data_IF_308280225076
#
_entry.id   IF_308280225076
#
_cell.length_a   1.000
_cell.length_b   1.000
_cell.length_c   1.000
_cell.angle_alpha   90.00
_cell.angle_beta   90.00
_cell.angle_gamma   90.00
#
_symmetry.space_group_name_H-M   'P 1'
#
loop_
_entity.id
_entity.type
_entity.pdbx_description
1 polymer ?
#
# COMPACT_ATOMS: atom_id res chain seq x y z
N UNK A 1 15.91 23.73 -8.49
CA UNK A 1 14.62 22.68 -7.68
C UNK A 1 14.23 21.43 -8.21
N UNK A 2 14.59 20.18 -7.35
CA UNK A 2 14.29 19.43 -7.73
C UNK A 2 12.73 19.33 -7.31
N UNK A 3 11.77 19.16 -8.51
CA UNK A 3 10.14 19.17 -7.65
C UNK A 3 9.91 17.84 -7.33
N UNK A 4 9.14 18.03 -6.14
CA UNK A 4 8.64 16.86 -5.08
C UNK A 4 8.17 15.70 -5.66
N UNK A 5 8.31 14.66 -5.24
CA UNK A 5 7.03 13.32 -5.68
C UNK A 5 5.48 14.16 -5.77
N UNK A 6 5.02 14.60 -4.96
CA UNK A 6 3.64 15.07 -5.27
C UNK A 6 3.43 16.09 -6.32
N UNK A 7 4.56 16.74 -6.75
CA UNK A 7 4.34 17.56 -8.17
C UNK A 7 4.48 16.69 -9.81
N UNK A 8 5.00 15.79 -9.28
CA UNK A 8 5.18 14.56 -10.89
C UNK A 8 4.18 13.42 -10.59
N UNK A 9 3.66 12.48 -9.53
CA UNK A 9 2.70 11.84 -9.47
C UNK A 9 1.44 12.38 -8.95
N UNK A 10 0.80 11.58 -9.68
CA UNK A 10 -0.97 12.10 -9.87
C UNK A 10 -2.16 10.98 -9.94
N UNK A 11 -2.99 10.43 -8.78
CA UNK A 11 -3.42 9.74 -8.47
C UNK A 11 -4.27 8.77 -9.60
N UNK A 12 -4.39 9.37 -10.77
CA UNK A 12 -5.86 9.19 -12.34
C UNK A 12 -4.23 8.88 -12.66
N UNK A 13 -3.33 9.37 -12.82
CA UNK A 13 -2.29 8.81 -13.81
C UNK A 13 -1.60 7.26 -13.03
N UNK A 14 -1.67 6.53 -12.36
CA UNK A 14 -1.14 5.27 -11.83
C UNK A 14 -2.04 4.48 -11.81
N UNK A 15 -1.48 3.12 -11.92
CA UNK A 15 -1.62 1.67 -12.16
C UNK A 15 -2.74 1.26 -11.21
N UNK A 16 -4.02 0.99 -11.21
CA UNK A 16 -4.63 0.84 -10.17
C UNK A 16 -5.26 -0.27 -10.30
N UNK A 17 -5.95 -1.41 -9.48
CA UNK A 17 -6.68 -2.11 -9.35
C UNK A 17 -7.45 -2.75 -7.83
N UNK A 18 -8.36 -2.42 -7.43
CA UNK A 18 -8.68 -2.70 -6.35
C UNK A 18 -8.60 -4.04 -5.65
N UNK A 19 -8.08 -3.79 -4.42
CA UNK A 19 -7.86 -5.20 -3.74
C UNK A 19 -6.63 -5.92 -4.40
N UNK A 20 -5.75 -5.06 -4.40
CA UNK A 20 -4.47 -5.48 -5.04
C UNK A 20 -3.55 -4.40 -4.77
N UNK A 21 -3.94 -4.23 -3.54
CA UNK A 21 -2.90 -2.82 -3.10
C UNK A 21 -1.63 -2.64 -3.03
N UNK A 22 -0.84 -3.95 -3.29
CA UNK A 22 0.22 -4.52 -2.75
C UNK A 22 0.85 -4.31 -4.07
N UNK A 23 0.69 -4.98 -5.11
CA UNK A 23 0.61 -4.65 -6.64
C UNK A 23 0.45 -2.77 -7.17
N UNK A 24 -0.95 -2.16 -6.34
CA UNK A 24 -0.86 -0.99 -6.69
C UNK A 24 0.73 -0.21 -6.57
N UNK A 25 1.01 -0.90 -4.96
CA UNK A 25 2.31 0.00 -4.56
C UNK A 25 3.69 -0.05 -5.30
N UNK A 26 3.74 -1.42 -5.68
CA UNK A 26 4.74 -1.76 -6.94
C UNK A 26 4.72 -1.16 -7.50
N UNK A 27 3.77 -0.87 -8.28
CA UNK A 27 3.50 0.02 -9.84
C UNK A 27 3.78 1.48 -9.67
N UNK A 28 3.50 1.89 -8.52
CA UNK A 28 3.55 3.12 -8.12
C UNK A 28 5.42 3.45 -8.05
N UNK A 29 6.00 2.24 -6.84
CA UNK A 29 7.50 2.38 -7.32
C UNK A 29 8.20 2.09 -8.50
N UNK A 30 7.88 1.62 -9.28
CA UNK A 30 8.31 1.03 -10.17
C UNK A 30 8.27 2.37 -11.53
N UNK A 31 7.37 3.13 -11.54
CA UNK A 31 7.02 4.84 -11.96
C UNK A 31 7.83 5.78 -11.18
N UNK A 32 8.12 5.70 -9.91
CA UNK A 32 9.14 6.64 -9.46
C UNK A 32 10.33 6.12 -9.89
N UNK A 33 10.72 4.84 -9.74
CA UNK A 33 12.32 4.34 -10.38
C UNK A 33 12.65 4.72 -11.54
N UNK A 34 11.36 5.24 -12.78
CA UNK A 34 11.82 5.44 -14.09
C UNK A 34 11.36 7.02 -14.12
N UNK A 35 11.02 7.59 -13.29
CA UNK A 35 10.62 9.39 -13.30
C UNK A 35 11.43 10.22 -12.50
N UNK A 36 12.02 9.37 -11.52
CA UNK A 36 12.76 10.45 -10.63
C UNK A 36 13.44 9.16 -9.55
N UNK A 37 14.52 8.43 -10.15
CA UNK A 37 15.41 7.27 -9.46
C UNK A 37 15.76 7.86 -8.10
N UNK A 38 16.18 9.34 -7.68
CA UNK A 38 16.69 9.72 -6.98
C UNK A 38 16.07 9.51 -5.50
N UNK A 39 14.46 10.04 -6.03
CA UNK A 39 13.52 9.65 -4.58
C UNK A 39 12.87 8.20 -4.27
N UNK A 40 13.36 7.14 -4.89
CA UNK A 40 13.38 5.93 -4.44
C UNK A 40 13.92 6.03 -2.99
N UNK A 41 15.02 6.23 -2.82
CA UNK A 41 15.81 5.48 -1.83
C UNK A 41 14.97 6.34 -0.72
N UNK A 42 14.29 7.44 -0.34
CA UNK A 42 13.72 7.66 0.19
C UNK A 42 12.30 7.17 0.81
N UNK A 43 11.58 6.20 -0.34
CA UNK A 43 10.09 5.25 -0.25
C UNK A 43 10.17 3.88 0.45
N UNK A 44 9.36 3.75 1.43
CA UNK A 44 9.04 2.79 1.87
C UNK A 44 7.30 2.23 1.70
N UNK A 45 7.24 1.11 1.06
CA UNK A 45 6.32 0.33 1.14
C UNK A 45 5.90 -0.19 2.96
N UNK A 46 4.24 0.26 2.82
CA UNK A 46 3.87 -0.15 4.34
C UNK A 46 3.00 -1.23 4.09
N UNK A 47 3.49 -2.33 4.85
CA UNK A 47 2.41 -3.48 4.89
C UNK A 47 1.53 -3.91 6.30
N UNK A 48 0.65 -3.15 6.35
CA UNK A 48 -0.68 -2.88 7.71
C UNK A 48 -1.14 -4.09 8.00
N UNK A 49 -1.04 -4.74 8.63
CA UNK A 49 -1.95 -6.02 9.54
C UNK A 49 -2.15 -6.53 10.68
N UNK A 50 -2.76 -7.68 11.16
CA UNK A 50 -2.86 -8.12 12.44
C UNK A 50 -3.16 -9.87 12.08
N UNK A 51 -2.57 -10.26 13.65
CA UNK A 51 -2.97 -11.69 13.72
C UNK A 51 -4.05 -12.12 13.39
N UNK A 52 -5.57 -11.05 13.97
CA UNK A 52 -6.94 -11.16 13.39
C UNK A 52 -7.36 -11.62 11.85
N UNK A 53 -6.14 -10.42 11.21
CA UNK A 53 -6.99 -10.46 9.87
C UNK A 53 -7.75 -8.97 9.51
N UNK A 54 -7.74 -8.17 10.58
CA UNK A 54 -8.96 -7.54 11.21
C UNK A 54 -8.03 -5.87 11.24
N UNK A 55 -7.87 -5.24 10.20
CA UNK A 55 -6.96 -3.73 10.89
C UNK A 55 -8.11 -3.02 10.10
N UNK A 56 -8.72 -2.37 11.26
CA UNK A 56 -9.29 -0.49 10.62
C UNK A 56 -8.31 0.37 10.52
N UNK A 57 -9.28 0.94 8.53
CA UNK A 57 -8.46 1.75 8.66
C UNK A 57 -9.33 2.74 7.98
N UNK A 58 -9.89 4.30 8.25
CA UNK A 58 -10.82 5.00 8.20
C UNK A 58 -10.70 5.81 6.78
N UNK A 59 -11.35 6.67 6.18
CA UNK A 59 -11.22 7.64 5.09
C UNK A 59 -10.93 6.84 3.96
N UNK A 60 -11.02 5.33 3.58
CA UNK A 60 -10.97 4.62 2.53
C UNK A 60 -12.11 4.49 1.39
N UNK A 61 -12.09 4.13 0.10
CA UNK A 61 -12.81 4.67 -1.04
C UNK A 61 -14.15 3.54 -0.73
N UNK A 62 -13.88 1.91 -0.43
CA UNK A 62 -14.59 1.14 -0.20
C UNK A 62 -15.45 1.21 1.53
N UNK A 63 -15.41 2.37 2.17
CA UNK A 63 -15.94 2.44 3.35
C UNK A 63 -17.41 3.96 2.87
N UNK A 64 -18.07 3.16 3.90
CA UNK A 64 -19.36 4.33 3.74
C UNK A 64 -19.37 5.42 4.85
N UNK A 65 -19.93 6.78 4.12
CA UNK A 65 -19.39 8.00 4.33
C UNK A 65 -20.18 7.90 5.63
N UNK A 66 -20.56 7.23 6.09
CA UNK A 66 -21.72 7.57 7.76
C UNK A 66 -20.67 6.58 8.71
N UNK A 67 -19.90 6.01 8.50
CA UNK A 67 -18.92 5.50 9.44
C UNK A 67 -17.49 6.48 9.14
N UNK A 68 -17.33 7.07 8.78
CA UNK A 68 -16.25 7.96 8.33
C UNK A 68 -15.34 7.56 7.10
N UNK A 69 -15.66 6.54 6.57
CA UNK A 69 -15.57 5.62 5.55
C UNK A 69 -14.42 5.06 6.42
N UNK A 70 -15.38 4.04 7.28
CA UNK A 70 -14.24 2.93 7.63
C UNK A 70 -14.12 1.56 6.77
N UNK A 71 -13.30 0.74 6.73
CA UNK A 71 -12.78 -0.02 5.82
C UNK A 71 -11.75 -1.12 6.93
N UNK A 72 -12.57 -2.47 6.93
CA UNK A 72 -11.55 -3.52 7.93
C UNK A 72 -11.19 -4.30 7.06
N UNK A 73 -9.19 -4.35 7.01
CA UNK A 73 -8.83 -4.93 6.21
C UNK A 73 -8.32 -6.18 6.63
N UNK A 74 -8.13 -6.69 5.76
CA UNK A 74 -7.31 -8.55 5.74
C UNK A 74 -5.80 -7.96 6.54
N UNK A 75 -5.16 -7.32 5.13
CA UNK A 75 -3.83 -6.33 5.61
C UNK A 75 -4.45 -5.08 4.04
N UNK A 76 -3.48 -4.08 4.24
CA UNK A 76 -3.23 -2.92 3.16
C UNK A 76 -2.15 -2.53 3.37
N UNK A 77 -1.86 -2.37 2.11
CA UNK A 77 -0.72 -1.06 1.95
C UNK A 77 -0.31 -0.05 1.06
N UNK A 78 0.35 0.38 1.76
CA UNK A 78 0.47 2.32 0.79
C UNK A 78 1.92 2.40 1.16
N UNK A 79 2.40 2.90 0.36
CA UNK A 79 3.65 3.73 0.47
C UNK A 79 3.96 5.17 1.61
N UNK A 80 5.14 5.63 2.31
CA UNK A 80 5.44 6.74 2.30
C UNK A 80 6.94 7.23 1.93
N UNK A 81 6.86 8.48 1.52
CA UNK A 81 8.33 8.85 0.85
C UNK A 81 8.70 10.18 2.30
N UNK A 82 10.09 9.70 2.69
CA UNK A 82 10.70 10.73 3.74
C UNK A 82 11.26 12.26 2.18
N UNK A 83 10.64 13.42 3.41
CA UNK A 83 11.44 14.43 2.19
C UNK A 83 11.82 15.46 3.69
N UNK A 84 12.91 16.40 2.93
CA UNK A 84 12.95 17.52 4.28
C UNK A 84 12.02 18.32 4.32
N UNK A 85 10.85 18.30 3.71
CA UNK A 85 9.52 19.04 3.79
C UNK A 85 8.81 18.27 4.89
N UNK A 86 8.73 16.80 5.12
CA UNK A 86 8.14 16.17 5.60
C UNK A 86 7.87 14.86 5.39
N UNK A 87 6.73 14.09 5.37
CA UNK A 87 6.67 12.67 5.14
C UNK A 87 5.27 13.05 4.44
N UNK A 88 5.28 12.04 3.68
CA UNK A 88 4.13 12.13 2.60
C UNK A 88 3.43 10.85 2.35
N UNK A 89 2.10 10.42 2.74
CA UNK A 89 1.49 8.89 2.38
C UNK A 89 1.14 8.98 1.00
N UNK A 90 1.31 7.93 0.23
CA UNK A 90 0.63 7.18 -1.27
C UNK A 90 -0.54 6.21 -0.97
N UNK A 91 -1.68 6.59 -0.72
CA UNK A 91 -2.56 5.44 -0.52
C UNK A 91 -3.37 5.73 -1.51
N UNK A 92 -3.98 4.19 -2.55
CA UNK A 92 -4.49 4.22 -3.54
C UNK A 92 -5.70 4.11 -3.43
N UNK A 93 -6.71 3.63 -1.92
CA UNK A 93 -7.83 3.42 -1.66
C UNK A 93 -8.34 4.29 -0.39
N UNK A 94 -7.29 5.66 -0.20
CA UNK A 94 -7.55 6.68 0.51
C UNK A 94 -8.79 7.60 -0.10
N UNK A 95 -9.83 7.82 0.74
CA UNK A 95 -10.76 9.24 0.30
C UNK A 95 -10.03 10.67 0.56
N UNK A 96 -8.94 10.37 0.97
CA UNK A 96 -8.09 11.84 1.42
C UNK A 96 -6.93 12.22 -0.01
N UNK A 97 -6.18 13.64 0.05
CA UNK A 97 -5.28 13.82 -0.68
C UNK A 97 -4.76 12.51 -0.76
N UNK A 98 -3.88 12.97 -2.25
CA UNK A 98 -2.95 12.25 -2.89
C UNK A 98 -1.66 12.77 -3.72
N UNK A 99 -0.70 13.18 -3.00
CA UNK A 99 -0.18 12.09 -1.65
C UNK A 99 -0.87 13.24 -0.42
N UNK A 100 -1.02 12.14 0.47
CA UNK A 100 -1.81 13.34 1.99
C UNK A 100 -0.19 13.33 3.01
N UNK A 101 -0.15 14.50 3.76
CA UNK A 101 0.83 14.46 5.11
C UNK A 101 0.86 13.07 6.05
N UNK A 102 1.62 12.71 6.14
CA UNK A 102 1.48 11.59 7.56
C UNK A 102 0.95 11.95 8.59
N UNK A 103 0.98 12.97 9.12
CA UNK A 103 0.22 13.70 10.00
C UNK A 103 -1.60 13.12 9.82
N UNK A 104 -1.51 13.83 8.69
CA UNK A 104 -2.90 13.43 8.73
C UNK A 104 -3.63 12.51 8.48
N UNK A 105 -2.46 11.60 7.78
CA UNK A 105 -3.00 9.74 7.61
C UNK A 105 -3.04 9.42 8.81
N UNK A 106 -1.95 9.85 9.78
CA UNK A 106 -2.36 9.07 10.95
C UNK A 106 -3.36 9.71 11.81
N UNK A 107 -3.91 10.76 11.97
CA UNK A 107 -4.69 11.33 12.70
C UNK A 107 -5.92 10.95 11.78
N UNK A 108 -6.07 10.74 11.14
CA UNK A 108 -7.67 10.90 10.15
C UNK A 108 -7.93 9.19 9.60
N UNK A 109 -7.16 8.53 8.86
CA UNK A 109 -6.75 7.46 8.24
C UNK A 109 -6.77 6.22 9.66
N UNK A 110 -5.34 6.29 10.38
CA UNK A 110 -5.54 5.29 11.19
C UNK A 110 -6.18 5.78 12.31
N UNK A 111 -5.93 6.84 13.26
CA UNK A 111 -6.69 7.01 14.68
C UNK A 111 -5.81 5.86 15.59
N UNK A 112 -4.86 6.03 16.30
CA UNK A 112 -3.99 5.66 16.98
C UNK A 112 -4.46 5.07 18.33
N UNK A 113 -5.89 6.25 18.80
CA UNK A 113 -6.44 5.78 20.31
C UNK A 113 -7.36 4.27 19.75
N UNK A 114 -7.80 3.80 18.43
CA UNK A 114 -8.22 2.35 18.08
C UNK A 114 -7.46 1.13 17.99
N UNK A 115 -5.84 1.98 18.11
CA UNK A 115 -4.96 0.49 17.86
C UNK A 115 -5.04 -0.47 19.37
N UNK A 116 -5.21 -0.13 20.72
CA UNK A 116 -5.04 -1.15 21.62
C UNK A 116 -6.40 -2.04 21.40
N UNK A 117 -7.29 -2.04 20.32
CA UNK A 117 -8.41 -2.94 20.49
C UNK A 117 -7.91 -3.71 19.14
N UNK A 118 -6.64 -3.56 18.32
CA UNK A 118 -6.81 -4.20 17.06
C UNK A 118 -5.08 -4.25 16.45
N UNK A 119 -4.43 -3.90 17.30
CA UNK A 119 -3.03 -4.27 17.57
C UNK A 119 -2.30 -4.59 16.04
N UNK A 120 -2.51 -2.88 15.63
CA UNK A 120 -1.99 -3.03 14.03
C UNK A 120 -0.71 -2.79 14.11
N UNK A 121 -0.05 -4.11 13.20
CA UNK A 121 1.14 -4.30 13.08
C UNK A 121 1.83 -4.09 11.33
N UNK A 122 2.99 -3.15 11.68
CA UNK A 122 3.47 -2.60 10.69
C UNK A 122 4.82 -3.11 10.17
N UNK A 123 5.07 -3.33 8.69
CA UNK A 123 6.13 -4.05 7.97
C UNK A 123 6.53 -2.74 7.25
N UNK A 124 7.54 -2.14 7.39
CA UNK A 124 8.20 -1.26 7.01
C UNK A 124 9.14 -1.80 5.69
N UNK A 125 9.04 -1.82 4.43
CA UNK A 125 10.19 -2.14 3.38
C UNK A 125 11.04 -0.88 2.35
N UNK A 126 11.87 -0.83 2.66
CA UNK A 126 12.52 0.00 1.51
C UNK A 126 12.07 -0.17 0.08
N UNK A 127 12.13 0.92 -1.14
CA UNK A 127 10.67 0.74 -2.40
C UNK A 127 12.27 -0.45 -3.23
N UNK A 128 13.30 0.01 -2.84
CA UNK A 128 14.30 -0.85 -3.97
C UNK A 128 14.24 -2.64 -3.72
N UNK A 129 14.08 -2.65 -2.22
CA UNK A 129 13.99 -4.11 -1.61
C UNK A 129 12.68 -4.28 -2.34
N UNK A 130 11.49 -3.39 -2.22
CA UNK A 130 10.22 -4.06 -2.46
C UNK A 130 10.44 -4.44 -4.24
N UNK A 131 10.61 -3.55 -5.15
CA UNK A 131 11.60 -3.94 -6.30
C UNK A 131 12.11 -4.88 -6.83
N UNK A 132 12.70 -5.35 -5.96
CA UNK A 132 14.03 -6.54 -6.31
C UNK A 132 13.37 -7.81 -5.80
N UNK A 133 12.73 -7.46 -4.51
CA UNK A 133 12.36 -8.82 -4.15
C UNK A 133 10.73 -9.33 -4.02
N UNK A 134 9.59 -8.49 -3.97
CA UNK A 134 8.17 -8.49 -4.25
C UNK A 134 7.85 -9.60 -5.13
N UNK A 135 7.17 -10.48 -4.95
CA UNK A 135 6.90 -11.46 -6.27
C UNK A 135 4.73 -11.73 -5.51
N UNK A 136 4.29 -11.77 -6.34
CA UNK A 136 2.63 -12.28 -5.80
C UNK A 136 2.35 -13.44 -7.54
N UNK A 137 1.88 -14.25 -7.09
CA UNK A 137 1.26 -15.68 -8.00
C UNK A 137 -0.39 -15.31 -8.20
N UNK A 138 -1.07 -14.09 -7.40
CA UNK A 138 -2.62 -13.56 -7.25
C UNK A 138 -2.93 -15.18 -6.69
N UNK A 139 -2.50 -15.83 -5.90
CA UNK A 139 -3.55 -17.18 -5.43
C UNK A 139 -4.09 -16.78 -4.73
N UNK A 140 -3.53 -16.56 -3.61
CA UNK A 140 -4.44 -15.86 -2.63
C UNK A 140 -5.50 -15.06 -2.55
N UNK A 141 -6.08 -14.53 -3.97
CA UNK A 141 -7.35 -13.52 -4.73
C UNK A 141 -8.11 -14.91 -5.22
N UNK A 142 -7.72 -16.43 -5.45
CA UNK A 142 -8.58 -17.25 -5.82
C UNK A 142 -9.27 -17.77 -4.91
N UNK A 143 -10.85 -18.14 -5.19
CA UNK A 143 -11.49 -18.51 -4.57
C UNK A 143 -10.85 -20.32 -4.91
N UNK A 144 -11.71 -20.88 -3.76
CA UNK A 144 -11.61 -22.28 -4.33
C UNK A 144 -12.27 -23.53 -5.87
N UNK A 145 -13.06 -22.57 -6.46
CA UNK A 145 -12.76 -22.84 -7.59
C UNK A 145 -12.26 -22.20 -8.55
N UNK A 146 -11.67 -21.67 -8.48
CA UNK A 146 -10.64 -21.14 -9.40
C UNK A 146 -10.89 -20.02 -9.99
N UNK A 147 -12.14 -19.54 -9.76
CA UNK A 147 -12.52 -17.64 -9.70
C UNK A 147 -12.01 -16.84 -9.02
N UNK A 148 -11.96 -15.62 -9.77
CA UNK A 148 -11.19 -14.54 -8.86
C UNK A 148 -12.08 -13.87 -7.92
N UNK A 149 -11.84 -13.54 -6.34
CA UNK A 149 -12.67 -12.73 -5.61
C UNK A 149 -12.74 -11.38 -6.08
N UNK A 150 -11.93 -10.78 -6.79
CA UNK A 150 -11.42 -9.32 -7.17
C UNK A 150 -11.17 -9.34 -8.56
N UNK A 151 -11.53 -8.96 -10.06
CA UNK A 151 -10.87 -9.37 -11.28
C UNK A 151 -9.29 -8.97 -11.21
N UNK A 152 -8.41 -9.40 -11.26
CA UNK A 152 -6.64 -8.79 -11.57
C UNK A 152 -6.05 -8.59 -12.08
N UNK A 153 -5.57 -7.15 -12.16
CA UNK A 153 -4.54 -6.37 -12.81
C UNK A 153 -4.50 -7.37 -14.44
N UNK A 154 -4.83 -6.04 -15.56
CA UNK A 154 -4.17 -7.13 -17.15
C UNK A 154 -3.32 -7.37 -16.90
N UNK A 155 -1.83 -7.03 -16.33
CA UNK A 155 -0.55 -7.29 -16.84
C UNK A 155 -0.11 -8.89 -15.38
N UNK A 156 1.00 -9.46 -16.22
CA UNK A 156 1.57 -10.90 -15.95
C UNK A 156 1.62 -10.53 -14.07
N UNK A 157 1.62 -11.75 -13.53
CA UNK A 157 1.69 -11.65 -12.02
C UNK A 157 3.43 -10.82 -11.94
N UNK A 158 3.31 -10.46 -10.92
CA UNK A 158 4.74 -9.95 -10.60
C UNK A 158 5.68 -10.92 -9.88
N UNK A 159 6.87 -11.12 -11.22
CA UNK A 159 8.14 -11.95 -10.26
C UNK A 159 9.00 -11.09 -10.41
N UNK A 160 10.17 -11.05 -9.31
CA UNK A 160 11.52 -10.61 -9.27
C UNK A 160 12.59 -11.73 -9.00
N UNK A 161 13.64 -11.68 -9.71
CA UNK A 161 14.53 -12.45 -9.40
C UNK A 161 15.14 -12.37 -7.64
N UNK A 162 14.87 -12.11 -6.95
CA UNK A 162 15.18 -12.26 -5.57
C UNK A 162 14.23 -13.49 -5.00
N UNK A 163 15.17 -14.22 -4.41
CA UNK A 163 14.56 -15.51 -3.52
C UNK A 163 14.24 -14.60 -2.31
N UNK A 164 13.05 -14.23 -1.80
CA UNK A 164 12.64 -13.83 -0.28
C UNK A 164 11.52 -13.74 -0.05
N UNK A 165 10.51 -13.26 -0.72
CA UNK A 165 9.39 -13.01 -0.80
C UNK A 165 7.95 -13.57 -1.90
N UNK A 166 8.12 -14.57 -1.16
CA UNK A 166 7.21 -15.66 -1.40
C UNK A 166 5.73 -15.61 -0.23
N UNK A 167 6.04 -14.59 0.65
CA UNK A 167 5.42 -14.77 2.36
C UNK A 167 4.96 -13.58 2.89
N UNK A 168 4.63 -12.88 2.36
CA UNK A 168 3.44 -11.34 3.02
C UNK A 168 2.30 -11.56 3.43
N UNK A 169 1.61 -12.58 2.37
CA UNK A 169 0.02 -12.89 2.82
C UNK A 169 -0.13 -13.66 4.01
N UNK A 170 -0.13 -15.31 4.07
CA UNK A 170 0.59 -16.38 4.50
C UNK A 170 1.38 -16.42 5.52
N UNK A 171 2.29 -15.74 5.78
CA UNK A 171 3.35 -15.44 6.78
C UNK A 171 3.29 -14.05 6.88
N UNK A 172 2.23 -13.71 7.60
CA UNK A 172 2.70 -12.10 8.23
C UNK A 172 2.66 -13.01 9.56
N UNK A 173 3.92 -12.95 10.24
CA UNK A 173 4.78 -12.87 11.29
C UNK A 173 4.70 -11.87 11.83
N UNK A 174 3.76 -10.56 11.92
CA UNK A 174 3.71 -9.36 12.64
C UNK A 174 4.32 -9.46 14.00
#
# INVERSE_FOLDING_TARGET
MTDTLSAVIKRENCVYTSCYCEENIWKLCEQIKNIKPECLENCFVIFVSNHSKQVPIWFQKSGHVEDDYLCVWDYHVFMIEKSSNGTLVFDFDTVLDFPVPFEIYVAKALKPEFNRHYERLFRVIPSNTYLTCFASDRSHMKRKDGSYMQEPPSYSPICTEGILIFLFINKLKL
#
